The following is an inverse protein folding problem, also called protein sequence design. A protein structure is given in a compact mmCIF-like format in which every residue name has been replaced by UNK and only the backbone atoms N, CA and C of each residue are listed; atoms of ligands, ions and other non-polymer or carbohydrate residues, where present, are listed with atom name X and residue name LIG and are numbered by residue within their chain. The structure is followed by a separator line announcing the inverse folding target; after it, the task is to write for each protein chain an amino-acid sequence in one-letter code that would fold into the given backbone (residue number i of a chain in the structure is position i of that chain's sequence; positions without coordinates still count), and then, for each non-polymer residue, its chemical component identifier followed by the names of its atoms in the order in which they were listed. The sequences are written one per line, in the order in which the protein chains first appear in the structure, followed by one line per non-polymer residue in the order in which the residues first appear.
data_IF_047764115968
#
_entry.id   IF_047764115968
#
_cell.length_a   1.000
_cell.length_b   1.000
_cell.length_c   1.000
_cell.angle_alpha   90.00
_cell.angle_beta   90.00
_cell.angle_gamma   90.00
#
_symmetry.space_group_name_H-M   'P 1'
#
loop_
_entity.id
_entity.type
_entity.pdbx_description
1 polymer ?
#
# COMPACT_ATOMS: atom_id res chain seq x y z
N UNK A 1 3.00 -33.97 10.11
CA UNK A 1 3.71 -32.39 10.22
C UNK A 1 4.71 -32.44 9.37
N UNK A 2 4.79 -31.98 8.10
CA UNK A 2 5.71 -31.65 7.44
C UNK A 2 5.75 -30.34 7.00
N UNK A 3 7.02 -29.87 6.50
CA UNK A 3 7.43 -28.19 6.60
C UNK A 3 6.47 -27.60 5.08
N UNK A 4 5.22 -27.29 5.04
CA UNK A 4 4.53 -27.18 3.65
C UNK A 4 4.19 -25.72 4.08
N UNK A 5 4.18 -25.44 5.47
CA UNK A 5 4.04 -23.89 5.79
C UNK A 5 4.41 -22.89 5.11
N UNK A 6 5.43 -22.96 5.25
CA UNK A 6 6.47 -21.75 4.67
C UNK A 6 6.33 -21.71 2.99
N UNK A 7 6.20 -22.87 2.37
CA UNK A 7 5.92 -22.94 1.09
C UNK A 7 4.92 -22.04 0.65
N UNK A 8 4.08 -22.24 1.24
CA UNK A 8 2.57 -21.49 1.17
C UNK A 8 2.56 -19.67 1.53
N UNK A 9 3.71 -19.58 2.17
CA UNK A 9 3.99 -17.73 2.55
C UNK A 9 3.72 -16.73 1.19
N UNK A 10 3.96 -15.91 1.41
CA UNK A 10 3.92 -15.02 0.51
C UNK A 10 5.03 -14.73 -0.62
N UNK A 11 5.97 -14.46 -0.32
CA UNK A 11 6.99 -14.28 -0.55
C UNK A 11 7.57 -15.69 -1.40
N UNK A 12 7.95 -16.63 -0.42
CA UNK A 12 8.18 -18.02 -1.08
C UNK A 12 7.41 -18.28 -2.40
N UNK A 13 6.48 -18.04 -2.27
CA UNK A 13 5.56 -18.39 -3.65
C UNK A 13 5.01 -17.39 -4.49
N UNK A 14 5.18 -15.94 -4.41
CA UNK A 14 5.62 -14.91 -5.07
C UNK A 14 6.57 -15.11 -6.46
N UNK A 15 7.92 -16.10 -5.31
CA UNK A 15 8.95 -16.35 -6.40
C UNK A 15 8.62 -17.64 -6.99
N UNK A 16 7.95 -18.59 -6.40
CA UNK A 16 7.72 -19.89 -7.21
C UNK A 16 6.64 -19.77 -8.37
N UNK A 17 5.66 -19.02 -8.20
CA UNK A 17 4.89 -18.58 -9.55
C UNK A 17 5.17 -17.88 -10.50
N UNK A 18 6.48 -16.99 -10.20
CA UNK A 18 6.00 -15.43 -11.15
C UNK A 18 7.73 -15.27 -11.37
N UNK A 19 8.73 -15.75 -10.80
CA UNK A 19 9.89 -15.69 -10.50
C UNK A 19 10.53 -14.46 -10.32
N UNK A 20 11.50 -14.58 -10.38
CA UNK A 20 11.91 -12.62 -10.01
C UNK A 20 11.63 -11.99 -10.52
N UNK A 21 10.95 -11.89 -11.78
CA UNK A 21 10.25 -10.45 -12.55
C UNK A 21 9.08 -10.16 -11.50
N UNK A 22 8.54 -11.04 -10.95
CA UNK A 22 7.27 -10.52 -10.34
C UNK A 22 7.63 -10.25 -8.58
N UNK A 23 8.90 -11.13 -8.43
CA UNK A 23 9.54 -10.52 -6.58
C UNK A 23 9.78 -9.17 -7.14
N UNK A 24 10.98 -8.29 -8.03
CA UNK A 24 10.73 -7.23 -8.44
C UNK A 24 9.73 -6.12 -8.87
N UNK A 25 8.74 -6.70 -9.03
CA UNK A 25 7.46 -6.17 -9.31
C UNK A 25 6.52 -5.47 -8.59
N UNK A 26 6.84 -6.67 -7.68
CA UNK A 26 5.92 -6.55 -5.98
C UNK A 26 6.91 -5.72 -5.10
N UNK A 27 7.72 -5.70 -4.88
CA UNK A 27 8.80 -4.82 -4.43
C UNK A 27 8.75 -3.47 -4.94
N UNK A 28 8.80 -3.28 -6.18
CA UNK A 28 8.75 -1.61 -6.72
C UNK A 28 7.27 -1.27 -6.32
N UNK A 29 5.53 -2.06 -6.44
CA UNK A 29 4.99 -1.52 -6.18
C UNK A 29 4.83 -1.50 -4.49
N UNK A 30 5.43 -1.77 -3.85
CA UNK A 30 5.70 -1.66 -1.92
C UNK A 30 6.30 -0.49 -1.92
N UNK A 31 7.20 -0.33 -2.69
CA UNK A 31 8.24 1.07 -2.62
C UNK A 31 7.38 2.50 -2.95
N UNK A 32 6.62 2.08 -4.17
CA UNK A 32 5.83 3.11 -4.92
C UNK A 32 4.73 3.99 -3.76
N UNK A 33 4.20 3.05 -3.21
CA UNK A 33 3.28 3.00 -2.05
C UNK A 33 3.84 3.69 -0.80
N UNK A 34 5.32 3.37 -0.13
CA UNK A 34 5.76 3.74 0.72
C UNK A 34 6.07 5.34 0.24
N UNK A 35 6.64 5.68 -1.07
CA UNK A 35 6.93 6.97 -1.36
C UNK A 35 6.13 7.96 -1.37
N UNK A 36 5.00 7.59 -2.05
CA UNK A 36 3.47 7.74 -2.22
C UNK A 36 2.88 8.56 -0.58
N UNK A 37 2.91 7.81 0.02
CA UNK A 37 2.42 8.01 1.60
C UNK A 37 3.49 8.82 2.31
N UNK A 38 4.98 8.53 1.85
CA UNK A 38 6.07 9.58 2.56
C UNK A 38 5.82 10.93 2.34
N UNK A 39 5.74 11.49 0.84
CA UNK A 39 5.39 12.45 0.33
C UNK A 39 3.93 13.16 0.79
N UNK A 40 3.09 12.44 0.75
CA UNK A 40 1.40 13.29 1.12
C UNK A 40 1.80 13.50 2.81
N UNK A 41 2.63 12.77 3.66
CA UNK A 41 2.64 12.95 5.07
C UNK A 41 3.74 14.18 5.12
N UNK A 42 4.70 14.23 4.30
CA UNK A 42 5.77 15.24 4.46
C UNK A 42 5.20 16.49 3.80
N UNK A 43 4.48 16.67 3.03
CA UNK A 43 3.99 17.89 2.22
C UNK A 43 2.79 18.77 2.69
N UNK A 44 1.34 17.58 2.84
CA UNK A 44 0.23 18.57 3.27
C UNK A 44 0.67 18.95 4.40
N UNK A 45 -0.43 20.22 4.87
CA UNK A 45 -0.80 20.71 5.36
C UNK A 45 -1.75 20.20 6.71
N UNK A 46 -3.14 19.58 5.60
CA UNK A 46 -4.12 18.96 6.41
C UNK A 46 -3.58 17.58 7.47
N UNK A 47 -4.46 17.82 8.45
CA UNK A 47 -4.40 16.93 9.37
C UNK A 47 -4.76 15.48 8.91
N UNK A 48 -5.99 15.42 8.21
CA UNK A 48 -6.73 14.35 7.66
C UNK A 48 -5.78 13.45 6.85
N UNK A 49 -5.29 14.59 5.57
CA UNK A 49 -4.80 13.80 4.36
C UNK A 49 -3.12 12.74 5.20
N UNK A 50 -2.50 13.73 6.37
CA UNK A 50 -1.15 13.24 6.95
C UNK A 50 -1.45 12.00 7.45
N UNK A 51 -2.84 11.85 8.37
CA UNK A 51 -3.47 10.51 9.24
C UNK A 51 -3.75 9.50 7.66
N UNK A 52 -4.39 9.98 6.78
CA UNK A 52 -4.25 8.98 5.81
C UNK A 52 -3.17 7.98 5.10
N UNK A 53 -1.66 8.99 5.09
CA UNK A 53 -0.62 8.61 4.85
C UNK A 53 0.06 7.73 6.01
N UNK A 54 0.33 8.46 7.12
CA UNK A 54 0.61 7.38 8.18
C UNK A 54 -0.33 6.11 8.01
N UNK A 55 -1.32 5.78 8.51
CA UNK A 55 -1.72 4.83 8.10
C UNK A 55 -1.52 3.88 6.95
N UNK A 56 -1.42 4.22 5.84
CA UNK A 56 -0.99 3.89 4.89
C UNK A 56 0.74 2.80 5.37
N UNK A 57 0.92 3.89 5.87
CA UNK A 57 2.55 3.32 5.89
C UNK A 57 2.64 2.06 6.79
N UNK A 58 1.41 2.55 8.26
CA UNK A 58 1.80 1.69 9.05
C UNK A 58 1.26 0.34 8.77
N UNK A 59 0.21 0.20 7.97
CA UNK A 59 -0.72 -0.87 7.40
C UNK A 59 -0.16 -1.29 6.64
N UNK A 60 0.29 -0.71 5.79
CA UNK A 60 1.38 -1.71 4.71
C UNK A 60 2.52 -2.69 5.17
N UNK A 61 3.10 -1.63 6.27
CA UNK A 61 4.72 -2.23 7.42
C UNK A 61 3.44 -3.88 7.94
N UNK A 62 2.92 -3.37 8.64
CA UNK A 62 2.25 -4.76 9.34
C UNK A 62 1.17 -5.44 8.31
N UNK A 63 1.47 -5.40 7.35
CA UNK A 63 0.69 -6.72 6.60
C UNK A 63 2.36 -7.34 5.45
N UNK A 64 3.12 -6.55 4.97
CA UNK A 64 4.23 -6.92 4.99
C UNK A 64 4.97 -8.27 5.64
N UNK A 65 5.23 -7.54 7.47
CA UNK A 65 4.93 -8.37 8.09
C UNK A 65 4.41 -9.47 8.27
N UNK A 66 2.76 -9.34 8.19
CA UNK A 66 1.96 -10.23 8.27
C UNK A 66 2.06 -11.68 7.32
N UNK A 67 2.95 -10.82 6.02
CA UNK A 67 3.12 -11.93 4.67
C UNK A 67 4.24 -12.97 4.80
N UNK A 68 4.83 -12.65 5.87
CA UNK A 68 6.41 -13.60 5.75
C UNK A 68 5.70 -14.94 6.47
N UNK A 69 4.71 -15.37 6.96
CA UNK A 69 3.96 -16.51 7.24
C UNK A 69 2.73 -16.93 6.75
N UNK A 70 2.43 -15.93 5.21
CA UNK A 70 0.75 -16.12 4.99
C UNK A 70 0.80 -15.53 4.18
N UNK A 71 -0.39 -15.85 3.15
CA UNK A 71 -1.08 -15.68 1.63
C UNK A 71 -1.50 -13.99 1.96
N UNK A 72 -0.94 -12.77 2.32
CA UNK A 72 -1.56 -12.14 2.81
C UNK A 72 -2.53 -11.16 1.74
N UNK A 73 -1.66 -10.62 0.79
CA UNK A 73 -1.81 -10.05 -1.00
C UNK A 73 -2.81 -10.58 -1.68
N UNK A 74 -3.13 -12.27 -1.26
CA UNK A 74 -4.13 -12.90 -2.21
C UNK A 74 -5.84 -13.09 -1.71
N UNK A 75 -5.65 -12.22 0.05
CA UNK A 75 -6.97 -12.60 0.28
C UNK A 75 -8.13 -11.55 -0.42
N UNK A 76 -9.00 -11.51 -0.73
CA UNK A 76 -9.33 -11.24 -1.44
C UNK A 76 -9.74 -9.90 0.06
N UNK A 77 -10.41 -10.00 0.99
CA UNK A 77 -10.97 -9.37 2.71
C UNK A 77 -9.97 -8.96 2.97
N UNK A 78 -8.17 -8.46 2.30
CA UNK A 78 -7.72 -8.21 3.00
C UNK A 78 -7.24 -7.07 1.43
N UNK A 79 -6.83 -6.97 0.36
CA UNK A 79 -6.78 -6.61 -0.71
C UNK A 79 -8.29 -5.41 -1.18
N UNK A 80 -9.26 -5.88 -0.50
CA UNK A 80 -10.46 -4.68 -0.83
C UNK A 80 -10.67 -3.75 0.13
N UNK A 81 -9.98 -3.40 1.10
CA UNK A 81 -10.30 -2.44 2.11
C UNK A 81 -8.58 -1.80 2.08
N UNK A 82 -7.31 -2.71 1.66
CA UNK A 82 -6.15 -2.31 1.26
C UNK A 82 -6.37 -1.26 -0.06
N UNK A 83 -6.99 -1.46 -0.99
CA UNK A 83 -6.72 -0.81 -2.34
C UNK A 83 -7.88 0.53 -2.11
N UNK A 84 -8.76 0.01 -1.13
CA UNK A 84 -9.38 1.50 -0.56
C UNK A 84 -8.95 2.48 -0.15
N UNK A 85 -7.98 2.17 0.92
CA UNK A 85 -7.02 3.14 1.22
C UNK A 85 -6.01 3.77 0.82
N UNK A 86 -5.35 2.89 -0.46
CA UNK A 86 -4.82 3.23 -1.35
C UNK A 86 -5.01 4.19 -2.31
N UNK A 87 -6.26 4.17 -2.79
CA UNK A 87 -7.18 5.00 -3.64
C UNK A 87 -7.21 6.29 -2.67
N UNK A 88 -7.19 6.37 -1.88
CA UNK A 88 -7.90 7.43 -0.65
C UNK A 88 -6.88 8.31 -0.92
N UNK A 89 -5.26 7.90 -0.35
CA UNK A 89 -4.20 8.09 -0.17
C UNK A 89 -3.49 8.47 -1.58
N UNK A 90 -3.97 8.20 -2.37
CA UNK A 90 -3.47 8.93 -3.97
C UNK A 90 -4.85 9.70 -4.49
N UNK A 91 -5.63 9.90 -3.86
CA UNK A 91 -6.55 11.04 -4.34
C UNK A 91 -6.15 12.18 -3.54
N UNK A 92 -6.16 11.75 -2.25
CA UNK A 92 -5.40 12.70 -1.36
C UNK A 92 -4.46 13.73 -1.97
N UNK A 93 -3.06 12.74 -2.49
CA UNK A 93 -2.10 13.54 -2.55
C UNK A 93 -2.30 14.33 -4.01
N UNK A 94 -3.27 13.92 -4.60
CA UNK A 94 -3.91 15.05 -5.90
C UNK A 94 -4.69 16.00 -5.60
N UNK A 95 -5.22 16.03 -4.87
CA UNK A 95 -6.11 17.01 -4.33
C UNK A 95 -5.15 18.30 -3.40
N UNK A 96 -4.12 18.05 -2.73
CA UNK A 96 -3.66 18.66 -1.98
C UNK A 96 -2.36 19.59 -2.69
N UNK A 97 -1.94 18.60 -4.17
CA UNK A 97 -1.46 19.75 -5.34
C UNK A 97 -2.32 20.75 -5.70
N UNK A 98 -3.56 20.54 -5.72
CA UNK A 98 -4.57 21.72 -6.65
C UNK A 98 -4.88 22.77 -5.66
N UNK A 99 -4.13 23.99 -5.97
CA UNK A 99 -4.53 24.90 -5.25
C UNK A 99 -6.01 25.53 -5.63
N UNK A 100 -6.41 25.84 -4.68
CA UNK A 100 -8.04 25.91 -4.71
C UNK A 100 -8.59 27.16 -5.53
N UNK A 101 -8.62 26.75 -6.94
CA UNK A 101 -9.13 27.62 -7.65
C UNK A 101 -10.79 27.21 -7.70
N UNK A 102 -11.34 28.37 -7.51
CA UNK A 102 -13.23 28.59 -8.16
C UNK A 102 -14.36 27.25 -7.20
N UNK A 103 -14.44 27.72 -5.92
CA UNK A 103 -15.83 27.77 -5.29
C UNK A 103 -16.25 29.37 -5.07
N UNK A 104 -15.78 30.10 -5.79
CA UNK A 104 -16.47 31.47 -6.23
C UNK A 104 -17.54 31.59 -7.78
N UNK A 105 -18.63 31.27 -7.26
CA UNK A 105 -19.22 31.59 -8.19
C UNK A 105 -20.58 30.50 -7.98
N UNK A 106 -21.31 30.65 -6.88
CA UNK A 106 -22.92 30.54 -7.09
C UNK A 106 -23.52 31.52 -5.61
#
# INVERSE_FOLDING_TARGET
MTGYTFLDAQYPRTLAETGMIGVFTFGWIIVAFYRESYRLYRFSEDGMYRGLALEMIAGLTGLLVHAVGANTFIIVRIMEPFWLTAGLVVASAKLDEEPPSEVAHV
#
